data_IF_019448184192
#
_entry.id   IF_019448184192
#
_cell.length_a   1.000
_cell.length_b   1.000
_cell.length_c   1.000
_cell.angle_alpha   90.00
_cell.angle_beta   90.00
_cell.angle_gamma   90.00
#
_symmetry.space_group_name_H-M   'P 1'
#
loop_
_entity.id
_entity.type
_entity.pdbx_description
1 polymer ?
#
# COMPACT_ATOMS: atom_id res chain seq x y z
N UNK A 1 6.16 0.87 -26.50
CA UNK A 1 5.59 -0.64 -25.58
C UNK A 1 4.43 0.23 -24.24
N UNK A 2 3.09 -0.76 -24.60
CA UNK A 2 1.56 0.19 -24.07
C UNK A 2 2.30 -1.51 -22.94
N UNK A 3 2.42 -0.50 -21.23
CA UNK A 3 2.02 -1.42 -20.27
C UNK A 3 0.68 -1.58 -19.95
N UNK A 4 0.14 -3.14 -21.10
CA UNK A 4 -1.07 -3.46 -20.14
C UNK A 4 -1.38 -3.47 -18.83
N UNK A 5 -0.89 -2.84 -18.09
CA UNK A 5 -1.33 -3.30 -16.54
C UNK A 5 -2.77 -3.79 -16.40
N UNK A 6 -2.68 -5.25 -16.01
CA UNK A 6 -3.44 -5.95 -15.77
C UNK A 6 -4.04 -5.51 -14.31
N UNK A 7 -5.21 -4.47 -14.41
CA UNK A 7 -5.41 -3.54 -13.09
C UNK A 7 -6.28 -5.06 -12.28
N UNK A 8 -5.41 -5.74 -11.59
CA UNK A 8 -5.60 -6.69 -10.87
C UNK A 8 -7.03 -6.39 -9.86
N UNK A 9 -8.25 -6.50 -9.89
CA UNK A 9 -9.55 -6.09 -9.57
C UNK A 9 -9.54 -7.25 -8.46
N UNK A 10 -9.59 -6.57 -7.25
CA UNK A 10 -9.66 -6.78 -5.84
C UNK A 10 -11.36 -7.07 -6.03
N UNK A 11 -11.75 -8.33 -4.94
CA UNK A 11 -13.15 -8.42 -4.71
C UNK A 11 -13.71 -7.19 -3.70
N UNK A 12 -14.75 -6.72 -3.54
CA UNK A 12 -14.99 -6.13 -1.91
C UNK A 12 -14.94 -7.34 -1.02
N UNK A 13 -14.55 -6.36 0.20
CA UNK A 13 -14.59 -7.70 1.45
C UNK A 13 -16.01 -8.16 1.87
N UNK A 14 -16.14 -9.20 1.90
CA UNK A 14 -17.65 -10.01 2.20
C UNK A 14 -17.05 -10.47 3.57
N UNK A 15 -17.99 -11.47 4.26
CA UNK A 15 -17.49 -12.08 5.17
C UNK A 15 -16.70 -13.31 5.12
N UNK A 16 -17.23 -14.04 3.47
CA UNK A 16 -16.88 -15.03 3.16
C UNK A 16 -15.49 -15.32 2.54
N UNK A 17 -14.57 -14.07 2.13
CA UNK A 17 -13.77 -13.77 1.40
C UNK A 17 -12.22 -12.79 2.01
N UNK A 18 -12.43 -12.57 3.30
CA UNK A 18 -11.28 -12.45 4.32
C UNK A 18 -10.34 -12.57 3.64
N UNK A 19 -9.95 -13.98 4.36
CA UNK A 19 -8.70 -14.59 3.77
C UNK A 19 -8.03 -14.09 2.15
N UNK A 20 -8.81 -14.43 1.72
CA UNK A 20 -8.35 -14.33 0.10
C UNK A 20 -8.25 -12.70 -0.30
N UNK A 21 -9.12 -11.97 -0.18
CA UNK A 21 -9.02 -10.53 -0.19
C UNK A 21 -7.58 -9.96 0.87
N UNK A 22 -7.34 -10.31 2.21
CA UNK A 22 -6.13 -9.95 2.40
C UNK A 22 -4.69 -10.18 2.25
N UNK A 23 -4.72 -11.84 1.22
CA UNK A 23 -3.69 -12.02 0.37
C UNK A 23 -3.66 -11.53 -1.07
N UNK A 24 -4.53 -11.00 -1.79
CA UNK A 24 -4.94 -10.44 -2.95
C UNK A 24 -3.81 -8.78 -2.42
N UNK A 25 -4.45 -8.38 -1.18
CA UNK A 25 -4.13 -6.66 -0.52
C UNK A 25 -2.73 -7.08 -0.73
N UNK A 26 -1.97 -8.18 -0.02
CA UNK A 26 -0.55 -7.93 0.46
C UNK A 26 0.23 -8.32 -0.83
N UNK A 27 -0.48 -9.28 -1.90
CA UNK A 27 0.66 -9.49 -3.21
C UNK A 27 0.44 -8.03 -3.64
N UNK A 28 -0.79 -7.53 -4.27
CA UNK A 28 -0.48 -5.86 -4.70
C UNK A 28 0.58 -5.32 -3.72
N UNK A 29 0.55 -4.76 -2.48
CA UNK A 29 2.02 -4.08 -1.90
C UNK A 29 3.01 -4.45 -2.26
N UNK A 30 2.88 -6.01 -2.22
CA UNK A 30 4.44 -6.71 -2.45
C UNK A 30 4.77 -6.30 -3.49
N UNK A 31 4.19 -6.31 -4.38
CA UNK A 31 4.67 -6.29 -5.66
C UNK A 31 4.90 -4.43 -6.07
N UNK A 32 4.10 -3.75 -5.15
CA UNK A 32 4.51 -2.12 -5.46
C UNK A 32 5.23 -2.14 -4.71
N UNK A 33 6.28 -2.53 -3.36
CA UNK A 33 7.20 -2.46 -2.45
C UNK A 33 6.32 -1.47 -1.51
N UNK A 34 5.46 -1.88 -1.37
CA UNK A 34 5.01 -0.89 -0.35
C UNK A 34 4.49 -1.77 1.34
N UNK A 35 4.42 -2.32 0.96
CA UNK A 35 3.60 -3.72 2.51
C UNK A 35 4.88 -3.09 3.50
N UNK A 36 5.67 -2.63 3.73
CA UNK A 36 6.71 -1.93 4.66
C UNK A 36 5.97 -0.99 5.45
N UNK A 37 5.32 0.00 4.44
CA UNK A 37 4.38 0.64 4.90
C UNK A 37 2.65 -0.32 5.98
N UNK A 38 2.12 -1.19 5.50
CA UNK A 38 0.94 -1.64 6.41
C UNK A 38 1.86 -2.43 7.38
N UNK A 39 2.39 -3.57 6.59
CA UNK A 39 3.06 -4.28 7.80
C UNK A 39 3.74 -3.87 9.32
N UNK A 40 4.07 -2.91 9.26
CA UNK A 40 4.84 -1.77 10.78
C UNK A 40 6.17 -1.82 10.44
N UNK A 41 7.22 -2.81 9.26
CA UNK A 41 8.12 -3.28 8.87
C UNK A 41 9.48 -1.61 8.25
N UNK A 42 8.46 -0.94 8.32
CA UNK A 42 8.54 0.75 7.85
C UNK A 42 7.96 1.46 8.71
N UNK A 43 7.86 1.71 9.96
CA UNK A 43 6.88 2.66 10.76
C UNK A 43 7.41 4.36 10.30
N UNK A 44 6.04 4.62 10.58
CA UNK A 44 6.11 6.37 10.42
C UNK A 44 7.06 6.82 11.46
N UNK A 45 8.23 7.80 10.88
CA UNK A 45 9.42 8.25 12.03
C UNK A 45 8.12 9.07 13.11
N UNK A 46 8.70 9.43 13.90
CA UNK A 46 8.55 10.29 15.08
C UNK A 46 8.71 11.30 14.62
N UNK A 47 8.00 12.79 14.28
CA UNK A 47 8.68 14.05 14.35
C UNK A 47 9.43 14.67 14.87
N UNK A 48 10.21 15.11 14.73
CA UNK A 48 11.34 15.82 15.35
C UNK A 48 11.58 17.09 14.45
N UNK A 49 12.80 17.80 15.00
CA UNK A 49 13.17 19.39 14.64
C UNK A 49 14.05 19.06 12.82
N UNK A 50 14.53 18.28 13.32
CA UNK A 50 15.45 18.04 12.23
C UNK A 50 14.96 16.88 10.83
N UNK A 51 14.11 15.99 10.95
CA UNK A 51 13.64 14.89 10.68
C UNK A 51 12.45 15.38 9.39
N UNK A 52 11.66 16.91 9.37
CA UNK A 52 10.03 17.07 8.73
C UNK A 52 10.19 16.54 7.46
N UNK A 53 11.78 16.73 6.49
CA UNK A 53 11.62 16.01 5.31
C UNK A 53 11.40 14.68 5.07
N UNK A 54 12.09 14.02 6.11
CA UNK A 54 11.69 12.38 6.41
C UNK A 54 10.55 12.13 6.32
N UNK A 55 10.00 12.33 7.61
CA UNK A 55 8.31 12.48 7.89
C UNK A 55 7.34 13.11 6.68
N UNK A 56 7.73 14.01 5.85
CA UNK A 56 7.08 14.03 4.77
C UNK A 56 6.76 13.34 3.34
N UNK A 57 8.20 12.16 3.10
CA UNK A 57 8.86 11.99 2.57
C UNK A 57 8.04 10.51 2.77
N UNK A 58 7.71 9.95 3.74
CA UNK A 58 7.12 9.10 4.51
C UNK A 58 5.58 8.51 4.22
N UNK A 59 5.27 9.79 4.43
CA UNK A 59 3.69 10.65 4.20
C UNK A 59 3.64 10.01 2.33
N UNK A 60 4.03 10.86 1.92
CA UNK A 60 4.33 11.02 0.27
C UNK A 60 4.02 9.34 -0.21
N UNK A 61 4.86 8.44 0.92
CA UNK A 61 4.99 7.30 -0.11
C UNK A 61 3.88 6.06 0.62
N UNK A 62 3.41 6.34 1.62
CA UNK A 62 2.33 6.12 2.19
C UNK A 62 0.81 6.26 1.77
N UNK A 63 0.50 7.73 1.39
CA UNK A 63 -0.28 8.06 0.26
C UNK A 63 -0.49 7.48 -0.88
N UNK A 64 1.31 7.06 -1.67
CA UNK A 64 0.47 6.60 -2.62
C UNK A 64 0.01 4.91 -2.65
N UNK A 65 0.93 4.59 -1.78
CA UNK A 65 -0.02 2.63 -0.95
C UNK A 65 -1.09 3.01 -0.88
N UNK A 66 -1.66 3.57 -0.51
CA UNK A 66 -2.97 3.77 -0.09
C UNK A 66 -3.82 4.13 -1.59
N UNK A 67 -3.75 5.05 -2.42
CA UNK A 67 -4.09 5.08 -4.01
C UNK A 67 -3.75 4.14 -4.58
N UNK A 68 -2.76 3.04 -4.65
CA UNK A 68 -2.66 1.97 -5.64
C UNK A 68 -3.59 1.04 -4.94
N UNK A 69 -4.03 0.75 -3.77
CA UNK A 69 -5.19 -0.40 -3.10
C UNK A 69 -6.29 0.30 -3.55
N UNK A 70 -7.11 1.66 -3.06
CA UNK A 70 -8.15 1.66 -4.18
C UNK A 70 -8.21 2.13 -5.32
N UNK A 71 -7.31 1.90 -6.11
CA UNK A 71 -7.49 1.98 -7.61
C UNK A 71 -7.49 0.30 -8.05
N UNK A 72 -7.49 -0.65 -7.05
CA UNK A 72 -7.16 -1.93 -7.48
C UNK A 72 -8.37 -2.71 -6.94
N UNK A 73 -9.61 -1.67 -6.39
CA UNK A 73 -10.81 -2.31 -5.40
C UNK A 73 -12.14 -2.07 -6.72
#
# INVERSE_FOLDING_TARGET
>A
MEFSGNTTRIPLLSRDNYDTWKLRIQAIMVRNKTWPYASGRNPRPEPTADNSQAVAAWKDEDEKAKADLYLAI
#
